data_IF_165602270369
#
_entry.id   IF_165602270369
#
_cell.length_a   1.000
_cell.length_b   1.000
_cell.length_c   1.000
_cell.angle_alpha   90.00
_cell.angle_beta   90.00
_cell.angle_gamma   90.00
#
_symmetry.space_group_name_H-M   'P 1'
#
loop_
_entity.id
_entity.type
_entity.pdbx_description
1 polymer ?
#
# COMPACT_ATOMS: atom_id res chain seq x y z
N UNK A 1 11.04 22.45 -57.26
CA UNK A 1 10.92 23.24 -56.59
C UNK A 1 11.20 24.67 -55.65
N UNK A 2 12.09 25.30 -55.91
CA UNK A 2 11.83 26.13 -54.88
C UNK A 2 11.24 27.06 -54.01
N UNK A 3 11.76 26.66 -52.91
CA UNK A 3 11.49 28.34 -51.92
C UNK A 3 11.66 28.24 -50.29
N UNK A 4 12.95 29.54 -50.32
CA UNK A 4 13.43 29.83 -49.03
C UNK A 4 11.69 30.60 -47.97
N UNK A 5 12.12 30.32 -46.66
CA UNK A 5 11.29 31.31 -46.19
C UNK A 5 11.62 30.66 -44.54
N UNK A 6 12.34 31.36 -43.05
CA UNK A 6 12.13 32.46 -43.59
C UNK A 6 12.29 32.66 -41.70
N UNK A 7 13.73 33.35 -41.41
CA UNK A 7 13.50 33.28 -39.78
C UNK A 7 12.47 34.61 -39.09
N UNK A 8 12.03 34.05 -38.10
CA UNK A 8 10.92 34.96 -37.26
C UNK A 8 11.05 34.73 -35.81
N UNK A 9 12.35 35.41 -35.22
CA UNK A 9 11.95 35.50 -33.75
C UNK A 9 10.81 36.63 -32.95
N UNK A 10 10.36 35.68 -32.58
CA UNK A 10 9.19 36.35 -31.91
C UNK A 10 9.74 36.00 -30.31
N UNK A 11 10.75 37.07 -29.84
CA UNK A 11 10.61 37.45 -28.47
C UNK A 11 9.31 38.14 -27.84
N UNK A 12 8.78 37.14 -27.44
CA UNK A 12 7.25 37.25 -26.58
C UNK A 12 7.97 37.55 -24.74
N UNK A 13 8.16 38.65 -24.54
CA UNK A 13 8.46 38.74 -23.22
C UNK A 13 7.09 39.25 -22.47
N UNK A 14 6.60 37.70 -21.97
CA UNK A 14 5.17 38.09 -21.12
C UNK A 14 5.52 38.23 -19.88
N UNK A 15 5.16 39.15 -19.21
CA UNK A 15 5.39 38.91 -17.25
C UNK A 15 5.50 38.16 -16.39
N UNK A 16 6.44 37.61 -15.71
CA UNK A 16 6.54 36.99 -14.73
C UNK A 16 5.35 37.41 -13.54
N UNK A 17 3.98 36.68 -13.29
CA UNK A 17 3.15 36.61 -12.59
C UNK A 17 4.13 36.75 -11.46
N UNK A 18 4.62 37.99 -10.37
CA UNK A 18 5.27 38.45 -9.22
C UNK A 18 4.91 37.16 -8.15
N UNK A 19 5.20 36.24 -7.74
CA UNK A 19 5.14 34.96 -7.58
C UNK A 19 4.95 35.88 -5.81
N UNK A 20 3.78 36.16 -5.22
CA UNK A 20 3.13 36.38 -3.87
C UNK A 20 4.19 35.30 -3.25
N UNK A 21 5.32 35.80 -2.82
CA UNK A 21 5.93 35.08 -1.61
C UNK A 21 5.26 34.81 -0.57
N UNK A 22 4.71 33.48 -0.59
CA UNK A 22 3.83 33.10 0.66
C UNK A 22 5.00 32.98 1.78
N UNK A 23 4.58 33.67 3.01
CA UNK A 23 5.79 33.16 4.09
C UNK A 23 5.92 31.56 3.70
N UNK A 24 7.29 30.99 4.33
CA UNK A 24 6.99 29.81 4.29
C UNK A 24 6.55 29.45 5.41
N UNK A 25 5.15 28.51 5.78
CA UNK A 25 4.48 27.92 6.62
C UNK A 25 5.59 27.46 7.29
N UNK A 26 5.39 27.82 8.62
CA UNK A 26 6.08 27.69 10.00
C UNK A 26 6.63 25.83 9.62
N UNK A 27 8.02 25.75 9.38
CA UNK A 27 8.47 24.34 9.13
C UNK A 27 7.94 23.29 9.78
N UNK A 28 7.57 23.72 11.21
CA UNK A 28 6.70 23.03 11.72
C UNK A 28 5.31 22.26 11.47
N UNK A 29 4.50 23.04 10.50
CA UNK A 29 3.18 22.86 10.72
C UNK A 29 3.47 21.56 8.87
N UNK A 30 4.67 21.61 8.02
CA UNK A 30 4.84 20.46 7.01
C UNK A 30 5.19 19.27 7.90
N UNK A 31 5.98 19.37 8.83
CA UNK A 31 6.67 17.94 9.37
C UNK A 31 5.37 17.81 10.33
N UNK A 32 4.65 17.91 10.65
CA UNK A 32 3.64 17.73 11.40
C UNK A 32 2.47 16.74 10.65
N UNK A 33 1.97 17.52 9.47
CA UNK A 33 1.35 17.18 8.44
C UNK A 33 1.70 15.78 7.76
N UNK A 34 3.26 15.94 6.89
CA UNK A 34 3.81 14.67 6.93
C UNK A 34 3.61 13.72 7.44
N UNK A 35 4.11 13.80 9.15
CA UNK A 35 4.12 12.31 10.22
C UNK A 35 2.57 12.08 10.39
N UNK A 36 1.55 12.68 10.16
CA UNK A 36 0.29 12.34 10.90
C UNK A 36 -0.09 11.46 9.43
N UNK A 37 -0.05 11.86 7.98
CA UNK A 37 -0.06 10.83 6.95
C UNK A 37 0.49 9.55 6.61
N UNK A 38 1.71 9.59 7.18
CA UNK A 38 2.74 8.32 7.57
C UNK A 38 2.10 7.46 8.14
N UNK A 39 1.71 7.74 9.36
CA UNK A 39 1.09 7.45 10.82
C UNK A 39 -0.38 6.81 10.02
N UNK A 40 -1.48 7.18 9.71
CA UNK A 40 -2.40 7.13 8.65
C UNK A 40 -2.43 6.22 7.80
N UNK A 41 -1.04 6.16 6.82
CA UNK A 41 -0.72 4.74 5.91
C UNK A 41 -0.61 3.58 6.58
N UNK A 42 0.16 3.77 7.82
CA UNK A 42 0.33 2.70 8.53
C UNK A 42 -0.87 1.50 9.31
N UNK A 43 -1.58 2.67 9.73
CA UNK A 43 -2.64 2.19 10.19
C UNK A 43 -3.75 1.35 9.23
N UNK A 44 -3.67 2.12 7.39
CA UNK A 44 -4.30 1.65 6.84
C UNK A 44 -3.86 0.05 6.45
N UNK A 45 -2.35 -0.03 6.22
CA UNK A 45 -1.95 -1.52 6.31
C UNK A 45 -2.24 -2.30 7.22
N UNK A 46 -1.81 -2.09 8.08
CA UNK A 46 -2.13 -3.09 9.39
C UNK A 46 -3.60 -3.63 8.98
N UNK A 47 -4.84 -2.31 9.11
CA UNK A 47 -5.92 -2.99 8.85
C UNK A 47 -5.80 -3.91 7.72
N UNK A 48 -5.66 -3.51 6.45
CA UNK A 48 -5.57 -4.46 5.27
C UNK A 48 -4.90 -6.05 5.45
N UNK A 49 -3.94 -6.18 6.44
CA UNK A 49 -3.43 -7.48 6.73
C UNK A 49 -4.03 -8.44 7.85
N UNK A 50 -5.08 -7.19 8.76
CA UNK A 50 -5.88 -7.81 9.67
C UNK A 50 -6.99 -8.59 8.85
N UNK A 51 -7.62 -7.93 7.81
CA UNK A 51 -8.72 -8.07 7.08
C UNK A 51 -7.71 -9.40 6.00
N UNK A 52 -6.82 -9.37 5.47
CA UNK A 52 -6.40 -10.43 4.61
C UNK A 52 -6.20 -11.83 5.40
N UNK A 53 -5.65 -11.51 6.67
CA UNK A 53 -5.98 -12.97 7.90
C UNK A 53 -6.82 -13.33 7.85
N UNK A 54 -7.81 -12.44 8.25
CA UNK A 54 -9.48 -13.60 8.78
C UNK A 54 -9.95 -13.70 7.49
N UNK A 55 -9.92 -13.30 6.40
CA UNK A 55 -10.02 -14.17 4.93
C UNK A 55 -9.57 -15.65 4.70
N UNK A 56 -8.15 -15.68 5.26
CA UNK A 56 -7.55 -16.71 5.08
C UNK A 56 -7.88 -18.09 5.89
N UNK A 57 -8.22 -17.65 7.24
CA UNK A 57 -8.69 -18.36 8.28
C UNK A 57 -9.85 -19.11 7.96
N UNK A 58 -10.77 -18.04 7.46
CA UNK A 58 -11.93 -18.53 6.88
C UNK A 58 -12.07 -20.12 5.45
N UNK A 59 -10.92 -19.33 4.60
CA UNK A 59 -10.88 -20.04 3.67
C UNK A 59 -9.92 -21.90 3.71
N UNK A 60 -8.98 -21.04 4.65
CA UNK A 60 -8.32 -22.20 5.73
C UNK A 60 -9.13 -23.44 6.48
N UNK A 61 -10.41 -22.79 6.98
CA UNK A 61 -11.46 -23.42 7.86
C UNK A 61 -12.54 -24.36 6.54
N UNK A 62 -13.09 -23.16 5.85
CA UNK A 62 -13.67 -24.11 4.68
C UNK A 62 -13.27 -25.40 3.83
N UNK A 63 -11.47 -25.21 3.67
CA UNK A 63 -10.89 -26.77 2.97
C UNK A 63 -10.29 -27.66 4.24
N UNK A 64 -10.77 -27.20 5.67
CA UNK A 64 -10.13 -28.08 6.51
C UNK A 64 -11.52 -28.82 6.36
N UNK A 65 -12.53 -28.10 6.58
CA UNK A 65 -14.17 -29.08 6.56
C UNK A 65 -14.39 -30.08 5.25
N UNK A 66 -14.17 -29.35 4.33
CA UNK A 66 -14.02 -30.10 2.77
C UNK A 66 -13.17 -31.20 3.14
N UNK A 67 -11.79 -31.24 3.81
CA UNK A 67 -11.09 -32.34 3.51
C UNK A 67 -11.52 -33.55 4.52
N UNK A 68 -12.24 -33.07 5.90
CA UNK A 68 -12.89 -34.07 6.54
C UNK A 68 -14.03 -34.76 5.75
N UNK A 69 -14.49 -34.77 5.06
CA UNK A 69 -15.69 -35.03 3.91
C UNK A 69 -15.75 -35.66 2.40
N UNK A 70 -13.91 -35.39 2.00
CA UNK A 70 -13.42 -35.41 0.90
C UNK A 70 -14.05 -37.24 0.40
N UNK A 71 -14.12 -37.59 -0.56
CA UNK A 71 -14.66 -38.72 -0.90
C UNK A 71 -13.62 -40.10 -1.64
N UNK A 72 -11.97 -39.39 -2.23
CA UNK A 72 -11.15 -39.51 -3.14
C UNK A 72 -9.60 -39.17 -2.91
N UNK A 73 -8.84 -39.95 -2.66
CA UNK A 73 -7.42 -39.61 -2.52
C UNK A 73 -7.12 -38.44 -3.42
N UNK A 74 -7.53 -38.43 -4.69
CA UNK A 74 -6.65 -36.48 -5.40
C UNK A 74 -8.19 -35.53 -4.66
N UNK A 75 -9.06 -35.79 -4.52
CA UNK A 75 -9.69 -34.25 -4.13
C UNK A 75 -9.05 -34.21 -2.23
N UNK A 76 -9.15 -35.12 -1.69
CA UNK A 76 -8.30 -35.06 -0.41
C UNK A 76 -7.34 -34.64 -0.75
N UNK A 77 -6.11 -34.39 -1.52
CA UNK A 77 -5.00 -33.95 -2.05
C UNK A 77 -4.78 -32.51 -2.00
N UNK A 78 -5.85 -32.55 -2.88
CA UNK A 78 -6.29 -30.75 -3.69
C UNK A 78 -6.82 -30.01 -2.06
N UNK A 79 -7.22 -30.56 -1.25
CA UNK A 79 -7.69 -29.82 -0.24
C UNK A 79 -6.39 -29.54 0.95
N UNK A 80 -5.48 -30.83 0.79
CA UNK A 80 -4.17 -30.72 1.66
C UNK A 80 -3.36 -29.84 1.42
N UNK A 81 -3.39 -29.34 -0.30
CA UNK A 81 -2.24 -28.75 -0.95
C UNK A 81 -3.10 -27.42 -0.87
N UNK A 82 -4.44 -27.07 -0.45
CA UNK A 82 -4.99 -25.69 -0.55
C UNK A 82 -4.71 -25.55 0.71
N UNK A 83 -4.78 -25.70 1.54
CA UNK A 83 -4.38 -25.73 2.94
C UNK A 83 -3.16 -25.24 3.50
N UNK A 84 -2.20 -26.16 2.89
CA UNK A 84 -0.58 -26.20 2.75
C UNK A 84 -0.14 -24.42 2.55
N UNK A 85 -1.03 -24.44 1.17
CA UNK A 85 -0.74 -22.89 0.65
C UNK A 85 -1.30 -21.83 1.39
N UNK A 86 -2.46 -21.93 1.53
CA UNK A 86 -2.98 -21.14 2.39
C UNK A 86 -2.05 -20.57 3.69
N UNK A 87 -2.03 -21.79 4.78
CA UNK A 87 -1.19 -21.55 5.57
C UNK A 87 -0.14 -21.14 5.57
N UNK A 88 0.89 -20.81 4.36
CA UNK A 88 1.68 -20.04 3.95
C UNK A 88 1.96 -18.49 3.62
N UNK A 89 1.14 -18.39 3.16
CA UNK A 89 0.46 -17.27 2.59
C UNK A 89 0.24 -16.20 4.30
N UNK A 90 -0.44 -16.79 4.81
CA UNK A 90 -1.13 -16.22 6.54
C UNK A 90 0.22 -16.06 6.50
N UNK A 91 1.48 -17.00 7.06
CA UNK A 91 2.38 -16.95 7.98
C UNK A 91 3.22 -15.73 7.50
N UNK A 92 2.67 -15.28 5.59
CA UNK A 92 3.66 -14.31 5.16
C UNK A 92 3.10 -12.88 5.55
N UNK A 93 1.69 -13.05 5.58
CA UNK A 93 1.01 -12.05 6.23
C UNK A 93 1.01 -11.73 7.41
N UNK A 94 1.27 -12.38 8.79
CA UNK A 94 1.68 -12.07 9.83
C UNK A 94 2.36 -11.39 9.90
N UNK A 95 4.30 -12.19 9.47
CA UNK A 95 5.30 -11.85 9.35
C UNK A 95 5.35 -9.79 8.99
N UNK A 96 4.40 -9.45 8.06
CA UNK A 96 4.40 -7.92 7.28
C UNK A 96 3.39 -7.36 8.49
N UNK A 97 2.73 -7.95 9.33
CA UNK A 97 1.20 -7.10 10.13
C UNK A 97 2.93 -7.16 11.28
N UNK A 98 3.48 -7.90 11.82
CA UNK A 98 4.58 -7.88 13.03
C UNK A 98 4.86 -6.37 12.13
N UNK A 99 5.56 -6.80 11.37
CA UNK A 99 6.47 -5.03 10.83
C UNK A 99 5.92 -4.13 10.87
N UNK A 100 4.68 -3.82 9.98
CA UNK A 100 3.61 -2.91 10.34
C UNK A 100 3.51 -2.28 11.65
N UNK A 101 3.21 -2.73 12.68
CA UNK A 101 3.22 -2.31 13.50
C UNK A 101 4.63 -2.31 14.71
N UNK A 102 5.41 -2.98 14.53
CA UNK A 102 6.44 -2.35 14.84
C UNK A 102 6.91 -0.98 13.86
N UNK A 103 6.79 -0.73 13.10
CA UNK A 103 6.96 0.60 12.31
C UNK A 103 6.08 1.45 12.79
N UNK A 104 4.36 1.52 13.18
CA UNK A 104 3.82 2.21 13.43
C UNK A 104 4.58 3.05 15.07
N UNK A 105 5.06 1.76 15.72
CA UNK A 105 4.87 2.60 17.09
C UNK A 105 6.37 3.36 16.78
N UNK A 106 6.56 3.22 15.93
CA UNK A 106 7.91 4.48 15.51
C UNK A 106 7.71 5.60 15.41
N UNK A 107 6.44 5.35 13.88
CA UNK A 107 6.26 6.43 13.04
C UNK A 107 4.90 7.34 13.74
N UNK A 108 4.02 6.72 14.45
CA UNK A 108 2.59 7.39 15.06
C UNK A 108 2.94 7.70 16.98
N UNK A 109 4.32 7.80 17.16
CA UNK A 109 4.38 8.71 18.46
C UNK A 109 4.06 10.33 18.17
N UNK A 110 3.39 10.70 19.63
CA UNK A 110 3.26 12.63 19.09
C UNK A 110 4.52 12.80 19.38
N UNK A 111 5.25 13.70 18.63
CA UNK A 111 6.34 14.50 19.34
C UNK A 111 6.27 15.35 20.45
#
# INVERSE_FOLDING_TARGET
MSTRFGWALIALTVALPTFAQIPPAPAGEQSQSAANKKCDSMQRHIAKEQRSLASFDQTIAADKKGRETCASKAMCARYDQAIKAMEARRAQHEARLAKFKSDAENDCKPS
#
